data_IF_204608318539
#
_entry.id   IF_204608318539
#
_cell.length_a   1.000
_cell.length_b   1.000
_cell.length_c   1.000
_cell.angle_alpha   90.00
_cell.angle_beta   90.00
_cell.angle_gamma   90.00
#
_symmetry.space_group_name_H-M   'P 1'
#
loop_
_entity.id
_entity.type
_entity.pdbx_description
1 polymer ?
#
# COMPACT_ATOMS: atom_id res chain seq x y z
N UNK A 1 3.43 -3.46 -22.37
CA UNK A 1 5.03 -4.00 -21.92
C UNK A 1 4.87 -5.55 -22.52
N UNK A 2 5.94 -5.38 -23.45
CA UNK A 2 6.35 -6.80 -23.74
C UNK A 2 6.94 -7.97 -23.32
N UNK A 3 7.69 -7.64 -21.75
CA UNK A 3 8.38 -8.27 -20.86
C UNK A 3 8.03 -7.89 -19.44
N UNK A 4 8.44 -8.89 -18.81
CA UNK A 4 8.48 -8.70 -17.20
C UNK A 4 9.33 -7.78 -16.71
N UNK A 5 8.78 -7.10 -15.51
CA UNK A 5 10.16 -6.23 -14.78
C UNK A 5 10.08 -6.51 -13.52
N UNK A 6 11.11 -5.71 -12.77
CA UNK A 6 10.83 -5.66 -11.36
C UNK A 6 10.66 -3.92 -10.78
N UNK A 7 10.01 -3.66 -9.92
CA UNK A 7 9.51 -2.46 -9.47
C UNK A 7 10.41 -2.77 -8.15
N UNK A 8 11.43 -1.96 -8.03
CA UNK A 8 12.75 -1.74 -7.26
C UNK A 8 12.24 -0.97 -6.40
N UNK A 9 11.99 0.44 -6.60
CA UNK A 9 11.49 1.62 -5.68
C UNK A 9 10.74 2.48 -6.23
N UNK A 10 10.12 3.27 -5.63
CA UNK A 10 8.90 4.10 -5.16
C UNK A 10 9.24 5.50 -4.67
N UNK A 11 9.04 6.58 -5.14
CA UNK A 11 8.92 8.02 -4.75
C UNK A 11 7.81 8.70 -4.98
N UNK A 12 7.59 9.94 -3.99
CA UNK A 12 6.07 10.43 -3.85
C UNK A 12 6.43 11.33 -4.97
N UNK A 13 5.67 11.67 -5.49
CA UNK A 13 5.35 13.31 -6.29
C UNK A 13 4.40 13.77 -5.69
N UNK A 14 4.89 15.01 -5.47
CA UNK A 14 3.81 15.51 -4.22
C UNK A 14 3.52 17.43 -4.94
N UNK A 15 2.43 17.12 -5.34
CA UNK A 15 1.69 18.61 -5.98
C UNK A 15 0.86 19.70 -4.85
N UNK A 16 -0.40 18.72 -4.52
CA UNK A 16 -0.80 19.47 -2.92
C UNK A 16 -0.20 19.02 -1.62
N UNK A 17 1.27 19.44 -1.45
CA UNK A 17 1.89 18.48 -0.31
C UNK A 17 1.19 18.80 1.22
N UNK A 18 0.31 20.32 1.18
CA UNK A 18 -0.62 20.57 2.32
C UNK A 18 -1.63 19.70 3.07
N UNK A 19 -2.03 18.87 1.90
CA UNK A 19 -3.26 17.63 1.94
C UNK A 19 -2.93 16.58 1.83
N UNK A 20 -2.07 16.08 0.89
CA UNK A 20 -1.85 14.67 0.70
C UNK A 20 -1.22 14.14 2.04
N UNK A 21 -2.34 13.27 2.48
CA UNK A 21 -1.68 12.28 3.92
C UNK A 21 -1.12 11.21 3.67
N UNK A 22 -1.41 10.39 2.50
CA UNK A 22 -0.83 9.28 2.35
C UNK A 22 -1.18 8.68 0.97
N UNK A 23 -0.35 8.07 -0.20
CA UNK A 23 -0.90 7.78 -1.20
C UNK A 23 -0.23 5.72 -1.26
N UNK A 24 -1.13 5.07 -1.95
CA UNK A 24 -0.87 3.41 -1.66
C UNK A 24 -1.30 3.08 -3.15
N UNK A 25 -0.04 2.08 -3.46
CA UNK A 25 -0.29 1.85 -5.09
C UNK A 25 -0.90 -0.09 -4.77
N UNK A 26 -1.85 -0.09 -5.74
CA UNK A 26 -2.59 -1.85 -5.17
C UNK A 26 -1.76 -2.27 -6.87
N UNK A 27 -1.36 -3.70 -6.86
CA UNK A 27 -1.89 -4.40 -8.20
C UNK A 27 -3.17 -4.73 -8.47
N UNK A 28 -3.70 -5.01 -9.59
CA UNK A 28 -5.14 -5.77 -9.68
C UNK A 28 -4.79 -6.87 -10.51
N UNK A 29 -5.89 -7.69 -10.70
CA UNK A 29 -6.09 -8.62 -10.89
C UNK A 29 -6.18 -8.77 -12.83
N UNK A 30 -6.29 -9.56 -14.02
CA UNK A 30 -5.30 -8.80 -14.91
C UNK A 30 -6.88 -8.91 -15.84
N UNK A 31 -8.26 -9.42 -15.29
CA UNK A 31 -9.82 -9.51 -15.84
C UNK A 31 -10.03 -8.23 -15.53
N UNK A 32 -9.70 -7.35 -14.32
CA UNK A 32 -10.38 -5.88 -14.07
C UNK A 32 -10.12 -5.07 -15.17
N UNK A 33 -11.27 -4.61 -15.14
CA UNK A 33 -11.43 -3.21 -16.18
C UNK A 33 -10.93 -2.14 -16.04
N UNK A 34 -10.34 -1.47 -17.02
CA UNK A 34 -9.48 -0.01 -16.68
C UNK A 34 -10.66 0.71 -15.76
N UNK A 35 -10.53 1.32 -14.63
CA UNK A 35 -11.24 2.38 -14.14
C UNK A 35 -10.21 3.68 -15.05
N UNK A 36 -10.95 3.87 -15.49
CA UNK A 36 -10.85 5.57 -16.52
C UNK A 36 -11.15 6.70 -15.94
N UNK A 37 -11.44 6.76 -14.67
CA UNK A 37 -11.87 7.82 -13.65
C UNK A 37 -11.60 7.82 -12.69
N UNK A 38 -10.90 8.84 -12.00
CA UNK A 38 -10.82 9.09 -10.53
C UNK A 38 -12.38 9.30 -9.81
N UNK A 39 -12.32 8.04 -8.94
CA UNK A 39 -13.81 7.36 -7.47
C UNK A 39 -12.71 8.29 -6.52
N UNK A 40 -14.30 8.18 -5.10
CA UNK A 40 -13.97 7.88 -4.19
C UNK A 40 -13.89 6.21 -3.56
N UNK A 41 -12.73 5.67 -2.98
CA UNK A 41 -12.90 4.55 -2.68
C UNK A 41 -12.96 4.86 -0.94
N UNK A 42 -12.99 3.56 -0.51
CA UNK A 42 -13.07 3.27 0.58
C UNK A 42 -11.58 2.53 1.70
N UNK A 43 -11.87 1.44 1.93
CA UNK A 43 -10.45 0.65 2.17
C UNK A 43 -9.58 0.25 1.06
N UNK A 44 -10.15 -0.29 -0.17
CA UNK A 44 -9.16 -0.90 -1.35
C UNK A 44 -9.99 0.08 -2.13
N UNK A 45 -9.48 0.02 -3.73
CA UNK A 45 -9.61 1.23 -4.38
C UNK A 45 -10.59 0.04 -5.13
N UNK A 46 -10.67 -1.32 -5.46
CA UNK A 46 -11.23 -2.14 -5.70
C UNK A 46 -11.33 -3.33 -5.16
N UNK A 47 -12.35 -4.44 -5.62
CA UNK A 47 -12.44 -5.61 -5.42
C UNK A 47 -11.09 -6.74 -6.12
N UNK A 48 -11.07 -6.49 -7.24
CA UNK A 48 -9.67 -7.73 -8.19
C UNK A 48 -8.48 -6.06 -7.79
N UNK A 49 -8.26 -5.01 -6.77
CA UNK A 49 -6.94 -4.58 -6.82
C UNK A 49 -6.96 -4.49 -5.36
N UNK A 50 -6.04 -5.52 -4.90
CA UNK A 50 -5.61 -5.55 -3.25
C UNK A 50 -4.83 -5.93 -2.92
N UNK A 51 -4.10 -6.46 -4.19
CA UNK A 51 -1.96 -6.55 -3.74
C UNK A 51 -1.49 -4.81 -3.42
N UNK A 52 -1.20 -4.89 -2.53
CA UNK A 52 -0.72 -3.21 -1.95
C UNK A 52 0.87 -4.08 -2.40
N UNK A 53 0.91 -3.07 -3.46
CA UNK A 53 2.54 -2.98 -3.68
C UNK A 53 3.47 -1.98 -3.66
N UNK A 54 3.01 -0.41 -2.86
CA UNK A 54 3.84 0.53 -2.89
C UNK A 54 3.18 1.49 -1.60
N UNK A 55 3.76 1.83 -0.68
CA UNK A 55 2.86 3.09 0.45
C UNK A 55 4.09 4.12 0.03
N UNK A 56 3.15 4.90 0.39
CA UNK A 56 3.94 6.66 1.05
C UNK A 56 2.98 7.11 1.57
N UNK A 57 3.73 7.41 2.88
CA UNK A 57 3.21 8.34 4.27
C UNK A 57 4.23 10.00 4.24
N UNK A 58 3.54 10.77 4.93
CA UNK A 58 4.28 11.49 5.23
C UNK A 58 5.26 11.88 6.22
N UNK A 59 6.56 12.04 5.86
CA UNK A 59 7.63 12.03 6.21
C UNK A 59 8.63 11.23 5.68
N UNK A 60 8.15 10.61 4.86
CA UNK A 60 8.61 8.90 3.95
C UNK A 60 9.74 9.97 2.81
N UNK A 61 11.07 9.53 2.34
CA UNK A 61 11.49 9.93 1.43
C UNK A 61 11.18 8.78 -0.14
N UNK A 62 10.26 7.82 0.20
CA UNK A 62 9.96 6.73 -0.72
C UNK A 62 10.53 5.82 -0.30
N UNK A 63 10.41 4.33 -0.31
CA UNK A 63 11.06 3.12 0.03
C UNK A 63 11.59 2.35 -1.24
N UNK A 64 13.19 1.68 -0.96
CA UNK A 64 13.63 1.04 -1.70
C UNK A 64 13.82 -0.71 -1.24
N UNK A 65 12.82 -1.42 -2.82
CA UNK A 65 12.92 -3.14 -2.67
C UNK A 65 13.98 -3.39 -1.79
N UNK A 66 14.31 -4.42 -1.01
CA UNK A 66 15.56 -5.02 -1.28
C UNK A 66 15.90 -5.87 -1.97
N UNK A 67 17.70 -5.64 -2.32
CA UNK A 67 18.63 -5.87 -3.58
C UNK A 67 18.22 -7.54 -3.82
N UNK A 68 17.30 -8.50 -3.15
CA UNK A 68 17.24 -9.52 -3.97
C UNK A 68 15.81 -10.21 -4.19
N UNK A 69 14.87 -8.69 -4.32
CA UNK A 69 13.58 -8.82 -5.06
C UNK A 69 13.08 -7.64 -5.10
N UNK A 70 12.18 -7.61 -6.09
CA UNK A 70 11.20 -6.58 -6.71
C UNK A 70 9.53 -7.06 -7.14
N UNK A 71 8.96 -6.10 -7.28
CA UNK A 71 7.17 -6.71 -7.23
C UNK A 71 7.53 -6.83 -8.94
N UNK A 72 6.91 -7.79 -9.09
CA UNK A 72 6.82 -8.31 -10.65
C UNK A 72 5.33 -7.51 -11.53
N UNK A 73 6.04 -6.83 -12.78
CA UNK A 73 5.19 -5.69 -13.22
C UNK A 73 4.94 -6.33 -14.47
N UNK A 74 3.91 -6.56 -15.32
CA UNK A 74 3.85 -6.95 -16.90
C UNK A 74 3.36 -8.20 -16.95
N UNK A 75 3.37 -8.73 -18.00
CA UNK A 75 3.10 -9.94 -18.91
C UNK A 75 2.38 -11.44 -17.45
N UNK A 76 3.51 -11.41 -16.76
CA UNK A 76 3.66 -12.71 -15.58
C UNK A 76 3.31 -11.96 -14.20
N UNK A 77 3.30 -10.33 -14.19
CA UNK A 77 2.90 -9.79 -13.36
C UNK A 77 1.95 -9.30 -12.86
N UNK A 78 2.01 -7.72 -12.50
CA UNK A 78 0.42 -7.19 -12.16
C UNK A 78 0.75 -6.00 -13.86
N UNK A 79 -0.27 -6.33 -14.50
CA UNK A 79 -0.55 -5.30 -15.57
C UNK A 79 -1.38 -4.28 -15.59
N UNK A 80 -2.25 -4.01 -14.48
CA UNK A 80 -2.89 -3.07 -14.19
C UNK A 80 -2.64 -2.39 -12.53
N UNK A 81 -2.40 -1.21 -12.69
CA UNK A 81 -2.11 -0.82 -11.00
C UNK A 81 -3.38 0.20 -10.80
N UNK A 82 -3.84 0.27 -9.26
CA UNK A 82 -4.91 1.73 -8.81
C UNK A 82 -3.70 2.36 -8.12
N UNK A 83 -4.05 3.47 -8.02
CA UNK A 83 -3.69 4.49 -6.85
C UNK A 83 -4.72 5.23 -6.14
N UNK A 84 -4.61 5.15 -4.71
CA UNK A 84 -5.36 5.55 -3.94
C UNK A 84 -4.63 6.70 -3.24
N UNK A 85 -4.83 7.55 -3.13
CA UNK A 85 -4.63 9.24 -2.82
C UNK A 85 -5.56 9.45 -1.22
N UNK A 86 -4.95 9.74 0.28
CA UNK A 86 -5.85 10.02 1.05
C UNK A 86 -5.29 11.31 1.40
N UNK A 87 -6.55 12.38 1.42
CA UNK A 87 -6.05 13.94 1.60
C UNK A 87 -6.74 13.96 3.24
N UNK A 88 -5.65 14.60 3.71
CA UNK A 88 -6.31 14.86 5.26
C UNK A 88 -6.37 16.74 5.01
N UNK A 89 -7.43 17.67 4.99
CA UNK A 89 -7.74 18.95 4.42
C UNK A 89 -8.43 19.96 6.19
N UNK A 90 -8.04 19.51 6.95
CA UNK A 90 -8.55 20.16 8.02
C UNK A 90 -8.46 21.66 8.25
N UNK A 91 -7.45 22.60 7.30
CA UNK A 91 -7.54 23.80 7.18
C UNK A 91 -8.47 24.02 6.06
N UNK A 92 -9.73 23.11 5.77
CA UNK A 92 -10.50 23.47 5.07
C UNK A 92 -10.22 24.05 3.67
N UNK A 93 -8.97 24.02 2.49
CA UNK A 93 -8.62 24.72 1.62
C UNK A 93 -9.48 24.55 0.26
N UNK A 94 -9.48 25.67 -0.61
CA UNK A 94 -10.67 25.50 -1.06
C UNK A 94 -9.90 25.54 -2.25
N UNK A 95 -10.18 24.92 -3.70
CA UNK A 95 -9.66 25.54 -5.01
C UNK A 95 -8.16 24.68 -5.46
N UNK A 96 -8.00 23.53 -4.40
CA UNK A 96 -6.81 22.80 -4.42
C UNK A 96 -7.11 21.90 -6.03
N UNK A 97 -6.25 21.90 -6.83
CA UNK A 97 -5.98 20.60 -8.45
C UNK A 97 -5.15 19.97 -7.58
N UNK A 98 -5.05 18.57 -7.64
CA UNK A 98 -4.23 17.81 -7.53
C UNK A 98 -4.00 16.95 -8.35
N UNK A 99 -2.14 17.09 -8.62
CA UNK A 99 -1.69 15.34 -9.65
C UNK A 99 -0.96 14.92 -9.44
N UNK A 100 -0.49 14.93 -7.12
CA UNK A 100 0.44 14.03 -6.48
C UNK A 100 0.18 12.40 -7.24
N UNK A 101 1.65 11.77 -6.79
CA UNK A 101 1.15 10.05 -7.06
C UNK A 101 2.19 9.68 -6.67
N UNK A 102 2.89 8.34 -7.39
CA UNK A 102 4.59 7.99 -7.29
C UNK A 102 5.37 7.83 -8.88
N UNK A 103 6.57 8.14 -8.26
CA UNK A 103 7.69 7.56 -9.19
C UNK A 103 7.90 6.27 -8.77
N UNK A 104 7.93 5.28 -10.11
CA UNK A 104 8.17 3.77 -10.22
C UNK A 104 9.51 3.86 -10.56
N UNK A 105 10.31 3.24 -10.26
CA UNK A 105 11.81 2.60 -10.39
C UNK A 105 11.82 1.01 -10.92
N UNK A 106 11.67 0.97 -12.22
CA UNK A 106 11.82 -0.29 -12.65
C UNK A 106 13.09 -0.77 -13.26
N UNK A 107 13.43 -2.33 -13.27
CA UNK A 107 14.13 -3.07 -13.92
C UNK A 107 14.22 -4.30 -14.45
N UNK A 108 14.21 -4.60 -15.81
CA UNK A 108 14.41 -5.52 -16.82
C UNK A 108 15.15 -6.27 -15.97
N UNK A 109 16.56 -6.19 -15.07
CA UNK A 109 17.34 -7.42 -14.77
C UNK A 109 16.60 -7.98 -13.38
N UNK A 110 15.22 -8.84 -13.55
CA UNK A 110 14.48 -9.32 -12.57
C UNK A 110 15.57 -9.85 -11.69
N UNK A 111 15.16 -9.77 -9.94
CA UNK A 111 16.68 -10.16 -9.19
C UNK A 111 15.27 -11.27 -8.84
N UNK A 112 16.19 -12.24 -7.73
CA UNK A 112 16.14 -13.52 -7.44
C UNK A 112 14.60 -13.70 -7.17
N UNK A 113 14.06 -12.94 -6.10
CA UNK A 113 12.69 -13.11 -5.68
C UNK A 113 11.56 -11.88 -6.21
N UNK A 114 10.24 -12.35 -6.00
CA UNK A 114 9.20 -11.44 -6.83
C UNK A 114 8.79 -11.67 -4.87
N UNK A 115 8.80 -10.31 -4.72
CA UNK A 115 8.69 -9.19 -3.68
C UNK A 115 6.82 -8.65 -3.43
N UNK A 116 6.31 -9.20 -2.25
CA UNK A 116 5.00 -8.82 -1.63
C UNK A 116 4.44 -8.45 -0.48
N UNK A 117 3.56 -8.07 -0.42
CA UNK A 117 3.61 -7.27 1.08
C UNK A 117 2.32 -7.83 1.82
N UNK A 118 2.51 -8.01 2.75
CA UNK A 118 1.50 -9.07 3.97
C UNK A 118 1.12 -7.75 4.88
N UNK A 119 -0.20 -7.59 5.18
CA UNK A 119 -0.34 -6.60 6.28
C UNK A 119 -1.56 -7.41 7.05
N UNK A 120 -1.13 -6.93 8.43
CA UNK A 120 -1.10 -7.81 9.36
C UNK A 120 -1.96 -7.16 10.23
N UNK A 121 -2.75 -7.13 10.99
CA UNK A 121 -3.36 -6.42 12.32
C UNK A 121 -5.04 -6.85 12.38
N UNK A 122 -5.57 -5.38 13.04
CA UNK A 122 -6.90 -5.43 12.96
C UNK A 122 -7.78 -4.47 11.74
N UNK A 123 -8.47 -5.52 11.52
CA UNK A 123 -9.19 -4.79 10.20
C UNK A 123 -10.10 -3.70 11.02
N UNK A 124 -10.70 -3.54 12.16
CA UNK A 124 -11.45 -2.64 12.73
C UNK A 124 -11.13 -2.31 14.74
N UNK A 125 -10.73 -1.85 15.01
CA UNK A 125 -10.48 -1.13 16.30
C UNK A 125 -11.41 -0.41 17.05
N UNK A 126 -12.38 -0.75 17.67
CA UNK A 126 -13.34 0.19 18.63
C UNK A 126 -11.99 0.64 20.22
N UNK A 127 -12.09 1.63 20.07
CA UNK A 127 -11.76 1.70 21.32
C UNK A 127 -12.35 2.59 22.50
N UNK A 128 -12.84 1.63 23.16
CA UNK A 128 -13.87 2.34 24.31
C UNK A 128 -13.30 3.30 25.15
N UNK A 129 -13.52 4.62 25.52
CA UNK A 129 -13.48 5.46 26.44
C UNK A 129 -14.36 4.95 27.92
N UNK A 130 -13.73 4.00 28.96
CA UNK A 130 -13.68 4.36 30.15
C UNK A 130 -14.40 5.43 30.98
N UNK A 131 -14.84 5.79 31.64
CA UNK A 131 -15.06 7.09 32.50
C UNK A 131 -14.56 7.87 32.83
N UNK A 132 -12.86 7.45 33.11
CA UNK A 132 -11.63 8.30 33.53
C UNK A 132 -10.54 8.59 32.35
N UNK A 133 -10.95 8.32 31.36
CA UNK A 133 -9.95 8.36 30.06
C UNK A 133 -8.68 8.15 30.10
N UNK A 134 -8.18 7.36 31.08
CA UNK A 134 -6.80 7.74 31.73
C UNK A 134 -5.88 6.21 31.73
N UNK A 135 -6.60 5.10 30.94
CA UNK A 135 -5.48 3.63 31.12
C UNK A 135 -5.35 3.94 29.50
N UNK A 136 -3.74 2.88 29.95
CA UNK A 136 -2.61 2.28 28.57
C UNK A 136 -3.77 0.91 28.48
N UNK A 137 -4.25 1.21 26.89
CA UNK A 137 -5.14 0.51 26.44
C UNK A 137 -4.33 -0.77 25.55
N UNK A 138 -4.58 -2.08 25.66
CA UNK A 138 -3.95 -2.60 24.97
C UNK A 138 -4.82 -3.94 23.88
N UNK A 139 -4.39 -4.07 22.37
CA UNK A 139 -5.04 -4.66 21.52
C UNK A 139 -4.06 -5.67 20.88
N UNK A 140 -4.96 -6.91 20.78
CA UNK A 140 -3.67 -8.08 20.11
C UNK A 140 -4.28 -8.80 18.87
N UNK A 141 -4.04 -9.15 17.89
CA UNK A 141 -4.42 -9.96 17.18
C UNK A 141 -3.16 -10.75 16.14
N UNK A 142 -3.84 -11.86 15.99
CA UNK A 142 -3.19 -12.86 15.42
C UNK A 142 -3.58 -13.45 14.28
N UNK A 143 -1.84 -13.53 12.83
CA UNK A 143 -2.25 -14.39 12.01
C UNK A 143 -2.30 -15.96 12.20
N UNK A 144 -3.53 -16.75 12.39
CA UNK A 144 -3.09 -17.79 13.02
C UNK A 144 -2.65 -18.80 11.91
N UNK A 145 -1.99 -20.17 12.37
CA UNK A 145 -1.20 -21.11 11.27
C UNK A 145 -2.33 -21.91 10.42
N UNK A 146 -3.51 -21.53 10.38
CA UNK A 146 -4.84 -22.41 9.44
C UNK A 146 -3.90 -21.02 8.03
N UNK A 147 -4.31 -19.72 8.58
CA UNK A 147 -4.21 -18.61 7.23
C UNK A 147 -2.77 -18.80 6.94
N UNK A 148 -1.91 -18.63 7.54
CA UNK A 148 -0.69 -18.94 7.30
C UNK A 148 0.01 -20.01 5.98
N UNK A 149 -0.38 -21.52 6.49
CA UNK A 149 -0.81 -22.84 5.60
C UNK A 149 -1.23 -22.37 4.03
N UNK A 150 -2.51 -21.60 4.11
CA UNK A 150 -3.14 -21.20 3.07
C UNK A 150 -2.73 -20.32 1.90
N UNK A 151 -1.98 -19.27 2.87
CA UNK A 151 -1.67 -18.09 1.99
C UNK A 151 -0.28 -18.56 1.46
N UNK A 152 0.93 -19.56 2.12
CA UNK A 152 2.39 -19.72 1.89
C UNK A 152 2.42 -20.96 1.58
N UNK A 153 2.34 -21.51 0.29
CA UNK A 153 3.17 -22.86 -0.37
C UNK A 153 4.51 -23.43 0.04
N UNK A 154 5.51 -22.14 0.10
CA UNK A 154 6.38 -22.16 0.21
C UNK A 154 7.37 -21.00 1.20
N UNK A 155 8.78 -21.44 1.83
CA UNK A 155 9.14 -19.94 2.37
C UNK A 155 9.31 -18.75 2.04
N UNK A 156 8.74 -17.84 3.36
CA UNK A 156 8.77 -16.72 2.99
C UNK A 156 9.83 -15.56 3.57
N UNK A 157 10.32 -14.81 3.20
CA UNK A 157 11.46 -14.05 4.45
C UNK A 157 11.06 -12.41 4.17
N UNK A 158 11.26 -12.19 5.63
CA UNK A 158 10.66 -10.78 5.88
C UNK A 158 11.71 -9.58 5.82
N UNK A 159 11.97 -9.29 4.64
CA UNK A 159 13.00 -7.72 4.52
C UNK A 159 13.08 -6.60 5.40
N UNK A 160 11.33 -6.24 5.36
CA UNK A 160 11.22 -4.90 5.87
C UNK A 160 10.03 -4.99 6.59
N UNK A 161 9.69 -4.49 7.70
CA UNK A 161 8.35 -3.86 8.71
C UNK A 161 7.61 -2.62 9.11
N UNK A 162 6.59 -2.25 8.70
CA UNK A 162 6.02 -0.65 8.70
C UNK A 162 4.79 -1.01 10.05
N UNK A 163 4.82 -0.38 10.84
CA UNK A 163 3.98 -0.01 11.67
C UNK A 163 3.00 0.90 11.11
N UNK A 164 1.56 1.17 11.52
CA UNK A 164 0.66 1.72 10.82
C UNK A 164 -0.60 2.12 12.00
N UNK A 165 -0.61 3.03 12.73
CA UNK A 165 -1.53 3.55 13.38
C UNK A 165 -1.96 4.95 13.07
N UNK A 166 -3.35 5.48 13.37
CA UNK A 166 -3.69 6.81 13.62
C UNK A 166 -3.38 7.33 14.72
N UNK A 167 -3.80 8.90 14.77
CA UNK A 167 -4.16 9.43 16.31
C UNK A 167 -5.33 9.06 16.84
N UNK A 168 -5.19 9.27 17.95
CA UNK A 168 -6.36 8.48 18.71
C UNK A 168 -7.09 9.61 19.22
#
# INVERSE_FOLDING_TARGET
>A
MTSDLHMIATQPLLNASEVVHHILMFGCDPKEQELRTPYACVMVPHEGCRSLIGAWTVGSPGECAHPEMGFRVGPGGYKTVAIQVHWNNPGKLAGIVDNSGLRIHLTSNLRKNDAGMLVVGQQYLQIETDEQGTGDLSFSSVCPERCTKVMFSSPVYITSAVNHMHYL
#
